data_IF_675749601144
#
_entry.id   IF_675749601144
#
_cell.length_a   1.000
_cell.length_b   1.000
_cell.length_c   1.000
_cell.angle_alpha   90.00
_cell.angle_beta   90.00
_cell.angle_gamma   90.00
#
_symmetry.space_group_name_H-M   'P 1'
#
loop_
_entity.id
_entity.type
_entity.pdbx_description
1 polymer ?
#
# COMPACT_ATOMS: atom_id res chain seq x y z
N UNK A 1 16.59 -3.88 -13.38
CA UNK A 1 16.58 -3.89 -13.05
C UNK A 1 15.78 -2.89 -12.43
N UNK A 2 15.38 -3.10 -12.13
CA UNK A 2 15.00 -1.92 -11.67
C UNK A 2 14.90 -1.66 -10.10
N UNK A 3 15.49 -1.19 -9.10
CA UNK A 3 15.46 -0.41 -8.14
C UNK A 3 14.16 0.67 -8.07
N UNK A 4 13.19 0.64 -8.55
CA UNK A 4 12.36 1.75 -8.39
C UNK A 4 12.35 2.87 -7.22
N UNK A 5 12.13 1.60 -6.01
CA UNK A 5 11.61 2.03 -5.07
C UNK A 5 12.68 1.95 -4.07
N UNK A 6 13.89 1.98 -4.81
CA UNK A 6 15.13 2.29 -3.68
C UNK A 6 14.96 3.16 -2.88
N UNK A 7 15.55 2.92 -1.10
CA UNK A 7 15.20 4.04 -0.46
C UNK A 7 13.68 4.19 0.08
N UNK A 8 13.02 3.52 -0.59
CA UNK A 8 11.72 3.54 -0.20
C UNK A 8 10.83 2.41 1.01
N UNK A 9 10.03 2.87 1.75
CA UNK A 9 9.54 2.00 2.74
C UNK A 9 8.59 1.52 2.44
N UNK A 10 7.95 0.07 2.69
CA UNK A 10 6.47 -0.24 1.75
C UNK A 10 6.53 -1.12 3.05
N UNK A 11 4.95 -0.85 3.55
CA UNK A 11 4.28 -1.35 4.24
C UNK A 11 3.13 -2.30 3.81
N UNK A 12 3.92 -3.91 3.98
CA UNK A 12 2.35 -5.07 3.09
C UNK A 12 1.79 -5.67 4.10
N UNK A 13 0.33 -5.59 4.25
CA UNK A 13 -0.81 -5.67 5.15
C UNK A 13 -1.51 -6.80 4.72
N UNK A 14 -1.74 -8.09 5.10
CA UNK A 14 -2.39 -9.06 4.51
C UNK A 14 -2.62 -10.40 5.98
N UNK A 15 -3.87 -10.67 6.14
CA UNK A 15 -3.76 -11.84 7.26
C UNK A 15 -3.15 -12.95 6.23
N UNK A 16 -3.09 -13.03 5.32
CA UNK A 16 -2.66 -14.19 4.47
C UNK A 16 -1.28 -14.50 4.24
N UNK A 17 -0.83 -15.13 4.68
CA UNK A 17 0.70 -15.70 4.45
C UNK A 17 1.63 -15.59 3.29
N UNK A 18 0.66 -16.41 2.57
CA UNK A 18 0.79 -16.86 1.20
C UNK A 18 1.10 -15.59 0.36
N UNK A 19 -0.12 -14.66 0.24
CA UNK A 19 -0.36 -13.68 -0.13
C UNK A 19 1.19 -12.62 0.13
N UNK A 20 1.51 -12.10 1.25
CA UNK A 20 2.41 -11.37 1.87
C UNK A 20 3.73 -12.14 1.28
N UNK A 21 3.84 -12.98 1.36
CA UNK A 21 5.36 -13.74 0.53
C UNK A 21 4.92 -13.60 -0.74
N UNK A 22 4.03 -13.94 -1.59
CA UNK A 22 4.04 -13.25 -3.02
C UNK A 22 4.64 -11.98 -2.95
N UNK A 23 3.82 -11.13 -2.37
CA UNK A 23 4.11 -10.07 -2.38
C UNK A 23 5.62 -9.31 -2.00
N UNK A 24 5.98 -10.19 -1.16
CA UNK A 24 7.44 -9.30 -0.48
C UNK A 24 8.23 -9.73 -1.24
N UNK A 25 8.33 -11.36 -2.72
CA UNK A 25 8.98 -11.40 -3.71
C UNK A 25 8.60 -10.48 -4.60
N UNK A 26 7.68 -9.54 -4.69
CA UNK A 26 7.54 -9.07 -5.71
C UNK A 26 7.93 -7.68 -5.85
N UNK A 27 8.12 -7.89 -4.48
CA UNK A 27 8.76 -5.78 -4.62
C UNK A 27 10.13 -5.96 -3.85
N UNK A 28 10.66 -7.26 -3.73
CA UNK A 28 11.92 -7.35 -3.66
C UNK A 28 13.03 -6.45 -4.54
N UNK A 29 12.67 -7.34 -5.82
CA UNK A 29 13.75 -6.23 -6.81
C UNK A 29 13.35 -4.97 -6.81
N UNK A 30 12.36 -4.01 -6.41
CA UNK A 30 12.64 -3.01 -6.66
C UNK A 30 13.09 -1.92 -6.00
N UNK A 31 14.10 -2.96 -4.51
CA UNK A 31 15.19 -2.29 -3.46
C UNK A 31 14.21 -1.76 -2.38
N UNK A 32 13.12 -1.91 -2.54
CA UNK A 32 12.51 -1.25 -1.05
C UNK A 32 12.60 -2.11 0.06
N UNK A 33 12.25 -0.98 0.96
CA UNK A 33 12.63 -1.80 2.02
C UNK A 33 11.23 -2.23 2.61
N UNK A 34 11.06 -3.35 3.32
CA UNK A 34 9.44 -4.02 2.81
C UNK A 34 9.86 -4.29 4.43
N UNK A 35 8.04 -4.11 5.39
CA UNK A 35 7.69 -4.29 6.46
C UNK A 35 6.50 -5.53 5.87
N UNK A 36 5.97 -6.22 6.54
CA UNK A 36 4.72 -6.71 6.77
C UNK A 36 3.98 -6.98 8.13
N UNK A 37 2.42 -6.70 8.07
CA UNK A 37 2.30 -7.11 9.22
C UNK A 37 0.63 -7.89 8.57
N UNK A 38 0.31 -8.91 9.80
CA UNK A 38 -0.77 -9.16 9.29
C UNK A 38 -2.02 -9.41 10.19
N UNK A 39 -2.14 -8.07 10.87
CA UNK A 39 -3.53 -7.39 11.60
C UNK A 39 -3.55 -5.84 11.12
N UNK A 40 -4.90 -5.52 11.59
CA UNK A 40 -4.99 -4.05 11.37
C UNK A 40 -4.25 -3.40 12.62
N UNK A 41 -4.12 -4.12 13.65
CA UNK A 41 -3.48 -3.17 14.71
C UNK A 41 -1.98 -3.35 14.16
N UNK A 42 -1.54 -4.37 14.47
CA UNK A 42 -0.11 -4.31 13.78
C UNK A 42 0.25 -3.27 12.65
N UNK A 43 -0.68 -3.07 11.30
CA UNK A 43 -0.83 -2.46 10.65
C UNK A 43 -0.32 -1.21 10.78
N UNK A 44 -1.50 -0.40 12.05
CA UNK A 44 -1.27 0.78 11.97
C UNK A 44 0.07 1.44 13.21
N UNK A 45 0.35 0.33 14.13
CA UNK A 45 1.61 0.61 14.76
C UNK A 45 2.90 0.57 14.04
N UNK A 46 2.87 -0.08 13.07
CA UNK A 46 4.16 0.08 12.00
C UNK A 46 4.13 1.14 11.33
N UNK A 47 2.94 1.57 10.91
CA UNK A 47 2.94 3.01 10.10
C UNK A 47 3.13 4.14 10.68
N UNK A 48 2.68 4.25 11.96
CA UNK A 48 3.07 5.13 12.79
C UNK A 48 4.47 5.33 13.26
N UNK A 49 4.89 3.94 13.65
CA UNK A 49 6.37 4.00 13.90
C UNK A 49 7.32 4.00 12.84
N UNK A 50 6.86 3.77 11.60
CA UNK A 50 8.39 3.79 10.57
C UNK A 50 7.84 4.58 9.11
N UNK A 51 6.57 5.23 9.21
CA UNK A 51 6.07 6.06 8.45
C UNK A 51 6.37 5.79 6.84
N UNK A 52 5.76 4.58 6.38
CA UNK A 52 6.31 4.22 5.14
C UNK A 52 5.41 5.31 4.06
N UNK A 53 6.76 4.84 3.03
CA UNK A 53 6.46 5.70 1.60
C UNK A 53 4.74 5.24 1.31
N UNK A 54 4.77 3.93 1.25
CA UNK A 54 3.64 3.20 0.54
C UNK A 54 3.05 2.21 1.47
N UNK A 55 1.79 1.83 1.42
CA UNK A 55 1.02 0.30 2.33
C UNK A 55 0.00 -0.19 1.16
N UNK A 56 0.48 -0.95 0.82
CA UNK A 56 -0.29 -2.22 0.30
C UNK A 56 -1.21 -2.63 1.62
N UNK A 57 -2.86 -3.03 1.33
CA UNK A 57 -3.79 -2.90 2.50
C UNK A 57 -4.80 -4.04 2.00
N UNK A 58 -4.87 -4.66 2.77
CA UNK A 58 -6.23 -5.90 2.45
C UNK A 58 -6.87 -5.21 3.50
N UNK A 59 -8.22 -5.33 2.52
CA UNK A 59 -9.62 -4.67 3.44
C UNK A 59 -9.74 -5.39 4.39
N UNK A 60 -9.82 -6.88 4.42
CA UNK A 60 -10.20 -7.73 5.35
C UNK A 60 -9.46 -8.52 6.39
N UNK A 61 -9.18 -7.81 7.07
CA UNK A 61 -8.02 -7.81 8.68
C UNK A 61 -8.85 -8.29 10.06
N UNK A 62 -8.18 -9.05 10.49
CA UNK A 62 -8.63 -9.48 11.81
C UNK A 62 -8.03 -8.16 12.40
N UNK A 63 -8.65 -7.84 13.40
CA UNK A 63 -8.18 -6.80 14.62
C UNK A 63 -8.99 -5.34 14.37
N UNK A 64 -8.64 -5.19 13.52
CA UNK A 64 -8.86 -3.87 12.75
C UNK A 64 -9.14 -3.68 11.19
N UNK A 65 -10.28 -3.63 10.72
CA UNK A 65 -10.88 -3.80 9.62
C UNK A 65 -9.75 -2.81 8.56
N UNK A 66 -9.42 -3.02 7.08
CA UNK A 66 -8.38 -2.61 6.28
C UNK A 66 -9.02 -0.64 6.26
N UNK A 67 -10.24 -0.48 6.33
CA UNK A 67 -11.23 0.71 6.13
C UNK A 67 -10.54 1.26 7.49
N UNK A 68 -10.42 1.29 8.64
CA UNK A 68 -9.91 1.69 10.04
C UNK A 68 -8.89 1.72 10.01
N UNK A 69 -7.50 0.86 9.59
CA UNK A 69 -6.14 0.91 8.98
C UNK A 69 -6.58 2.48 8.01
N UNK A 70 -6.81 2.63 6.68
CA UNK A 70 -6.34 3.01 5.96
C UNK A 70 -7.40 4.85 6.41
N UNK A 71 -8.51 4.62 7.49
CA UNK A 71 -8.93 6.18 8.13
C UNK A 71 -7.72 6.58 9.30
N UNK A 72 -6.96 5.34 9.72
CA UNK A 72 -6.23 5.58 10.91
C UNK A 72 -4.54 6.65 9.90
N UNK A 73 -3.58 5.85 9.06
CA UNK A 73 -2.84 6.48 9.01
C UNK A 73 -2.96 7.59 7.92
N UNK A 74 -4.02 7.62 7.41
CA UNK A 74 -4.12 8.95 5.88
C UNK A 74 -4.78 9.86 7.11
N UNK A 75 -5.12 9.51 8.36
CA UNK A 75 -6.18 10.98 8.98
C UNK A 75 -5.23 12.46 8.71
N UNK A 76 -6.40 13.21 8.74
CA UNK A 76 -5.31 14.48 8.49
C UNK A 76 -4.61 14.81 7.27
N UNK A 77 -4.71 13.61 6.51
CA UNK A 77 -3.02 13.83 5.43
C UNK A 77 -3.78 13.99 4.05
N UNK A 78 -3.28 14.55 2.77
CA UNK A 78 -4.01 14.66 1.83
C UNK A 78 -4.05 13.94 1.04
N UNK A 79 -4.75 13.03 -0.39
CA UNK A 79 -4.68 12.20 -0.75
C UNK A 79 -3.61 11.41 -1.59
N UNK A 80 -2.96 12.80 -1.93
CA UNK A 80 -2.04 12.52 -2.73
C UNK A 80 -0.40 12.53 -1.95
N UNK A 81 -0.53 12.54 -0.76
CA UNK A 81 0.95 12.63 -0.01
C UNK A 81 1.23 11.23 0.79
N UNK A 82 2.60 10.94 1.04
CA UNK A 82 2.58 9.75 2.01
C UNK A 82 1.95 10.06 3.32
N UNK A 83 1.64 8.30 3.49
CA UNK A 83 1.49 7.05 2.73
C UNK A 83 0.73 7.30 2.09
N UNK A 84 1.07 6.39 0.84
CA UNK A 84 0.52 6.32 -0.29
C UNK A 84 -0.39 4.84 -0.43
N UNK A 85 -1.56 4.50 0.20
CA UNK A 85 -2.23 3.67 0.47
C UNK A 85 -3.04 3.07 -1.29
N UNK A 86 -2.63 1.37 -1.76
CA UNK A 86 -3.05 0.71 -2.41
C UNK A 86 -4.09 -0.42 -1.48
N UNK A 87 -5.62 -0.55 -1.73
CA UNK A 87 -6.05 -1.17 -1.36
C UNK A 87 -6.27 -2.16 -1.63
N UNK A 88 -6.14 -3.63 -1.57
CA UNK A 88 -6.65 -4.90 -2.01
C UNK A 88 -7.43 -5.72 -1.27
N UNK A 89 -8.55 -6.05 -2.22
CA UNK A 89 -9.71 -6.92 -1.47
C UNK A 89 -10.48 -7.41 -2.55
N UNK A 90 -10.64 -8.77 -1.44
CA UNK A 90 -12.10 -10.06 -2.41
C UNK A 90 -13.84 -9.49 -2.71
N UNK A 91 -13.35 -8.03 -1.77
CA UNK A 91 -14.93 -7.65 -2.39
C UNK A 91 -15.69 -7.15 -3.38
N UNK A 92 -15.98 -6.98 -4.62
CA UNK A 92 -15.96 -6.20 -5.51
C UNK A 92 -17.01 -5.21 -5.23
N UNK A 93 -17.59 -5.14 -4.42
CA UNK A 93 -18.66 -3.92 -4.32
C UNK A 93 -18.22 -2.40 -5.07
N UNK A 94 -19.18 -1.64 -5.53
CA UNK A 94 -18.92 -0.33 -5.51
C UNK A 94 -18.87 0.70 -4.34
N UNK A 95 -19.77 0.31 -3.76
CA UNK A 95 -19.73 1.17 -2.19
C UNK A 95 -18.54 0.87 -1.57
N UNK A 96 -17.68 -0.25 -1.43
CA UNK A 96 -16.71 -0.25 -0.35
C UNK A 96 -15.47 0.47 -1.59
N UNK A 97 -15.41 0.56 -2.93
CA UNK A 97 -14.49 1.52 -3.44
C UNK A 97 -14.62 2.49 -3.22
N UNK A 98 -15.98 3.10 -3.67
CA UNK A 98 -15.96 4.80 -2.89
C UNK A 98 -15.49 5.40 -1.68
N UNK A 99 -16.09 4.36 -0.48
CA UNK A 99 -15.73 4.50 0.38
C UNK A 99 -14.29 4.75 1.15
N UNK A 100 -13.24 3.70 0.19
CA UNK A 100 -12.21 4.12 0.32
C UNK A 100 -11.60 4.92 0.12
N UNK A 101 -12.26 5.24 -1.61
CA UNK A 101 -12.18 6.51 -2.12
C UNK A 101 -11.94 7.85 -1.19
N UNK A 102 -13.27 7.92 -0.10
CA UNK A 102 -13.11 9.15 0.88
C UNK A 102 -12.43 8.65 1.68
N UNK A 103 -11.98 8.01 1.80
CA UNK A 103 -10.85 8.20 3.36
C UNK A 103 -9.25 7.74 2.68
N UNK A 104 -9.07 8.68 1.31
CA UNK A 104 -7.88 8.71 0.41
C UNK A 104 -7.11 7.32 -0.04
N UNK A 105 -7.58 6.54 -0.16
CA UNK A 105 -6.98 5.52 -1.22
C UNK A 105 -6.55 5.67 -2.18
N UNK A 106 -5.34 5.44 -2.64
CA UNK A 106 -4.46 6.23 -3.87
C UNK A 106 -4.77 5.10 -4.96
N UNK A 107 -5.32 4.06 -4.48
CA UNK A 107 -5.25 2.68 -5.86
C UNK A 107 -6.45 1.42 -4.58
N UNK A 108 -7.35 0.94 -6.03
CA UNK A 108 -8.18 0.32 -5.39
C UNK A 108 -8.20 -1.44 -6.69
N UNK A 109 -7.55 -2.32 -6.04
CA UNK A 109 -7.83 -3.51 -6.85
C UNK A 109 -8.36 -4.35 -6.00
N UNK A 110 -9.45 -5.53 -6.70
CA UNK A 110 -10.07 -6.41 -6.39
C UNK A 110 -8.68 -7.81 -6.69
N UNK A 111 -8.77 -8.83 -5.87
CA UNK A 111 -8.14 -10.05 -5.66
C UNK A 111 -9.43 -10.80 -6.88
N UNK A 112 -8.30 -11.72 -7.38
CA UNK A 112 -6.66 -11.92 -7.41
C UNK A 112 -6.09 -10.47 -7.94
N UNK A 113 -5.09 -10.31 -7.45
CA UNK A 113 -4.48 -9.06 -8.48
C UNK A 113 -2.92 -9.90 -8.92
N UNK A 114 -2.82 -9.45 -9.73
CA UNK A 114 -1.32 -9.19 -10.93
C UNK A 114 -0.44 -8.80 -9.87
N UNK A 115 0.64 -9.50 -9.60
CA UNK A 115 1.79 -8.61 -8.58
C UNK A 115 2.58 -7.75 -9.71
N UNK A 116 2.34 -7.57 -11.12
CA UNK A 116 3.55 -6.41 -11.77
C UNK A 116 2.43 -5.59 -12.55
N UNK A 117 0.97 -5.63 -11.65
CA UNK A 117 0.29 -4.31 -11.90
C UNK A 117 0.20 -3.92 -10.46
N UNK A 118 0.51 -4.66 -9.51
CA UNK A 118 0.67 -3.86 -8.22
C UNK A 118 2.25 -3.55 -8.63
N UNK A 119 3.19 -3.73 -8.78
CA UNK A 119 4.47 -3.09 -8.67
C UNK A 119 4.53 -1.73 -9.84
N UNK A 120 3.38 -2.01 -10.81
CA UNK A 120 3.30 -0.62 -11.78
C UNK A 120 2.52 0.58 -10.92
N UNK A 121 1.61 -0.16 -10.20
CA UNK A 121 1.02 0.67 -8.92
C UNK A 121 1.76 1.42 -7.93
N UNK A 122 2.64 0.45 -7.76
CA UNK A 122 3.82 1.00 -6.41
C UNK A 122 4.37 2.15 -7.40
N UNK A 123 4.92 1.72 -8.30
CA UNK A 123 5.89 2.77 -8.70
C UNK A 123 5.64 4.13 -9.48
N UNK A 124 4.29 4.02 -9.79
CA UNK A 124 3.69 5.30 -10.52
C UNK A 124 3.47 6.12 -8.93
N UNK A 125 3.16 5.69 -7.93
CA UNK A 125 2.67 6.00 -6.80
C UNK A 125 3.90 6.81 -5.93
N UNK A 126 5.01 6.30 -5.74
CA UNK A 126 5.63 5.97 -4.67
C UNK A 126 7.18 5.95 -5.11
N UNK A 127 7.74 5.47 -6.54
CA UNK A 127 8.52 5.45 -7.09
C UNK A 127 9.25 6.45 -7.57
N UNK A 128 8.70 7.08 -7.91
CA UNK A 128 9.11 8.86 -8.82
C UNK A 128 10.40 9.34 -8.67
N UNK A 129 10.56 9.15 -9.68
CA UNK A 129 11.48 10.08 -9.33
C UNK A 129 11.87 10.35 -9.39
N UNK A 130 12.08 10.18 -9.33
CA UNK A 130 11.80 10.54 -9.53
C UNK A 130 12.14 11.37 -9.97
N UNK A 131 12.20 11.01 -9.90
CA UNK A 131 12.32 11.46 -10.47
C UNK A 131 12.06 12.96 -10.40
N UNK A 132 11.79 12.72 -10.48
CA UNK A 132 11.57 13.25 -11.05
C UNK A 132 11.45 14.55 -10.83
N UNK A 133 11.82 14.38 -10.48
CA UNK A 133 11.61 14.85 -10.98
C UNK A 133 11.68 16.34 -11.45
N UNK A 134 12.00 15.72 -11.41
CA UNK A 134 12.70 16.02 -11.70
C UNK A 134 12.52 16.85 -12.49
N UNK A 135 11.70 16.56 -12.66
CA UNK A 135 11.63 16.78 -12.98
C UNK A 135 11.13 17.82 -13.39
N UNK A 136 10.90 17.80 -13.26
CA UNK A 136 10.53 18.75 -13.10
C UNK A 136 10.56 19.09 -13.47
N UNK A 137 9.51 19.59 -13.82
CA UNK A 137 9.56 20.79 -14.22
C UNK A 137 9.73 20.89 -14.92
#
# INVERSE_FOLDING_TARGET
>A
MSQTLDGKRVLLVDDDNDILTSMQAAFEPTGAEIETASNGNKAVELAEKNQPDLVVLDMMLPGRSGFLVLEKIKARKPKNSKPFVIMITGNTGARHKMFAESLGVSEYFTKPVKMDKLIAAAERLAGGPAAPAAQAP
#
